data_IF_984351250548
#
_entry.id   IF_984351250548
#
_cell.length_a   1.000
_cell.length_b   1.000
_cell.length_c   1.000
_cell.angle_alpha   90.00
_cell.angle_beta   90.00
_cell.angle_gamma   90.00
#
_symmetry.space_group_name_H-M   'P 1'
#
loop_
_entity.id
_entity.type
_entity.pdbx_description
1 polymer ?
#
# COMPACT_ATOMS: atom_id res chain seq x y z
N UNK A 1 -16.56 13.91 17.06
CA UNK A 1 -16.23 13.01 15.64
C UNK A 1 -16.91 12.70 15.00
N UNK A 2 -17.98 12.76 14.15
CA UNK A 2 -18.95 12.79 13.43
C UNK A 2 -19.15 11.53 12.58
N UNK A 3 -18.05 11.25 12.24
CA UNK A 3 -17.25 10.17 11.02
C UNK A 3 -16.98 9.07 11.81
N UNK A 4 -16.17 8.47 12.53
CA UNK A 4 -15.06 7.48 13.51
C UNK A 4 -16.07 6.31 13.02
N UNK A 5 -17.27 6.13 13.43
CA UNK A 5 -17.59 4.95 13.13
C UNK A 5 -17.68 4.82 11.66
N UNK A 6 -18.60 5.49 10.49
CA UNK A 6 -18.45 5.64 8.92
C UNK A 6 -16.41 4.78 8.47
N UNK A 7 -15.59 5.56 9.22
CA UNK A 7 -14.07 4.96 9.22
C UNK A 7 -13.98 3.44 9.40
N UNK A 8 -14.51 2.84 10.74
CA UNK A 8 -14.48 1.74 11.09
C UNK A 8 -14.90 0.73 10.39
N UNK A 9 -16.16 1.20 9.90
CA UNK A 9 -17.15 0.23 9.27
C UNK A 9 -16.64 -0.02 7.73
N UNK A 10 -16.03 0.97 6.89
CA UNK A 10 -15.20 0.79 6.10
C UNK A 10 -13.99 0.19 6.19
N UNK A 11 -13.37 0.07 6.99
CA UNK A 11 -12.27 -1.05 7.54
C UNK A 11 -12.81 -2.25 7.52
N UNK A 12 -13.73 -2.37 8.26
CA UNK A 12 -14.38 -3.83 8.44
C UNK A 12 -14.73 -4.14 7.48
N UNK A 13 -15.43 -3.65 6.34
CA UNK A 13 -15.71 -4.04 4.75
C UNK A 13 -14.40 -3.91 4.43
N UNK A 14 -13.81 -3.44 3.75
CA UNK A 14 -12.33 -3.40 3.00
C UNK A 14 -11.72 -4.91 3.65
N UNK A 15 -11.29 -5.13 5.36
CA UNK A 15 -10.86 -6.25 5.15
C UNK A 15 -11.85 -7.11 5.40
N UNK A 16 -12.93 -7.29 5.60
CA UNK A 16 -13.70 -8.55 5.15
C UNK A 16 -13.42 -9.04 3.92
N UNK A 17 -13.53 -7.95 2.66
CA UNK A 17 -13.06 -8.54 1.46
C UNK A 17 -12.20 -8.86 0.79
N UNK A 18 -10.62 -8.59 1.84
CA UNK A 18 -9.66 -9.12 2.14
C UNK A 18 -9.25 -10.29 2.61
N UNK A 19 -9.99 -10.45 3.65
CA UNK A 19 -10.47 -11.83 3.74
C UNK A 19 -11.03 -13.33 2.88
N UNK A 20 -11.99 -12.62 2.39
CA UNK A 20 -12.71 -13.47 1.45
C UNK A 20 -11.81 -13.77 0.09
N UNK A 21 -11.36 -12.32 -0.38
CA UNK A 21 -9.95 -13.35 -1.58
C UNK A 21 -9.52 -13.87 -0.97
N UNK A 22 -8.89 -13.84 0.51
CA UNK A 22 -7.50 -14.65 0.97
C UNK A 22 -8.26 -16.07 1.02
N UNK A 23 -9.77 -16.26 1.87
CA UNK A 23 -9.92 -17.73 1.30
C UNK A 23 -10.16 -18.29 0.04
N UNK A 24 -10.60 -17.43 -0.98
CA UNK A 24 -10.33 -17.99 -2.57
C UNK A 24 -8.78 -18.15 -2.96
N UNK A 25 -8.00 -17.61 -2.67
CA UNK A 25 -6.34 -17.73 -2.82
C UNK A 25 -5.91 -18.70 -2.39
N UNK A 26 -6.45 -19.10 -0.71
CA UNK A 26 -6.35 -20.53 -0.45
C UNK A 26 -6.98 -21.49 -0.24
N UNK A 27 -8.31 -21.36 -0.64
CA UNK A 27 -8.95 -22.74 -0.68
C UNK A 27 -9.76 -23.28 -2.03
N UNK A 28 -9.84 -22.04 -2.90
CA UNK A 28 -9.99 -21.96 -4.03
C UNK A 28 -9.17 -21.33 -5.08
N UNK A 29 -8.02 -21.58 -5.41
CA UNK A 29 -6.98 -21.02 -6.11
C UNK A 29 -7.29 -20.98 -7.92
N UNK A 30 -8.31 -22.11 -8.39
CA UNK A 30 -8.63 -22.13 -9.62
C UNK A 30 -9.68 -21.07 -9.81
N UNK A 31 -10.37 -20.75 -9.12
CA UNK A 31 -11.67 -20.12 -9.33
C UNK A 31 -10.94 -18.61 -10.33
N UNK A 32 -10.03 -17.95 -9.37
CA UNK A 32 -8.79 -17.01 -9.93
C UNK A 32 -7.96 -17.19 -10.85
N UNK A 33 -7.64 -18.28 -11.47
CA UNK A 33 -6.78 -18.79 -12.38
C UNK A 33 -6.88 -17.99 -13.95
N UNK A 34 -8.04 -17.64 -14.42
CA UNK A 34 -8.33 -17.56 -15.19
C UNK A 34 -8.30 -15.81 -15.59
N UNK A 35 -8.56 -14.80 -14.35
CA UNK A 35 -8.57 -14.04 -14.53
C UNK A 35 -7.25 -13.37 -14.41
N UNK A 36 -6.44 -14.29 -12.85
CA UNK A 36 -5.36 -13.87 -12.89
C UNK A 36 -3.96 -13.86 -14.64
N UNK A 37 -4.76 -15.49 -14.97
CA UNK A 37 -3.83 -15.00 -16.01
C UNK A 37 -4.16 -14.29 -17.44
N UNK A 38 -5.65 -13.86 -17.29
CA UNK A 38 -6.17 -13.10 -18.27
C UNK A 38 -5.26 -11.39 -17.98
N UNK A 39 -5.44 -11.28 -17.07
CA UNK A 39 -4.69 -9.95 -16.45
C UNK A 39 -3.29 -9.82 -17.11
N UNK A 40 -2.52 -11.14 -16.23
CA UNK A 40 -1.43 -11.28 -16.87
C UNK A 40 -0.44 -11.43 -17.99
N UNK A 41 -1.31 -12.22 -18.96
CA UNK A 41 -1.39 -11.76 -20.55
C UNK A 41 -1.36 -10.48 -20.59
N UNK A 42 -2.50 -10.08 -20.83
CA UNK A 42 -2.80 -8.55 -21.71
C UNK A 42 -1.87 -7.73 -20.93
N UNK A 43 -1.45 -7.76 -19.69
CA UNK A 43 -0.02 -6.52 -18.92
C UNK A 43 1.06 -7.07 -19.78
N UNK A 44 1.54 -8.27 -20.15
CA UNK A 44 2.97 -8.43 -20.08
C UNK A 44 3.19 -8.67 -21.68
N UNK A 45 2.28 -8.78 -22.69
CA UNK A 45 1.98 -8.84 -23.95
C UNK A 45 3.33 -9.53 -24.46
N UNK A 46 3.89 -8.68 -25.38
CA UNK A 46 5.57 -8.98 -25.82
C UNK A 46 6.38 -8.62 -25.11
N UNK A 47 6.85 -8.19 -23.79
CA UNK A 47 7.33 -7.78 -22.72
C UNK A 47 8.49 -6.45 -23.74
N UNK A 48 7.96 -5.53 -24.13
CA UNK A 48 8.60 -4.46 -24.61
C UNK A 48 10.12 -3.80 -23.70
N UNK A 49 11.11 -3.79 -24.47
CA UNK A 49 12.22 -2.86 -23.54
C UNK A 49 11.97 -1.84 -22.83
N UNK A 50 11.08 -1.08 -23.33
CA UNK A 50 11.14 0.19 -23.02
C UNK A 50 10.02 0.29 -21.68
N UNK A 51 8.75 -1.19 -21.25
CA UNK A 51 7.83 -0.98 -20.34
C UNK A 51 8.46 -1.71 -19.48
N UNK A 52 9.67 -2.87 -20.04
CA UNK A 52 10.37 -3.70 -19.22
C UNK A 52 11.26 -2.74 -18.43
N UNK A 53 12.07 -2.02 -18.89
CA UNK A 53 13.11 -0.87 -17.88
C UNK A 53 11.89 0.06 -16.98
N UNK A 54 10.89 0.74 -17.41
CA UNK A 54 9.69 1.42 -16.31
C UNK A 54 9.57 0.31 -15.76
N UNK A 55 9.15 -0.72 -15.80
CA UNK A 55 8.79 -1.44 -14.71
C UNK A 55 9.77 -2.14 -13.89
N UNK A 56 11.09 -1.76 -13.95
CA UNK A 56 11.96 -2.58 -13.14
C UNK A 56 11.98 -1.08 -12.54
N UNK A 57 12.52 -0.09 -13.06
CA UNK A 57 12.44 1.27 -11.96
C UNK A 57 11.57 1.44 -11.06
N UNK A 58 10.52 1.38 -11.54
CA UNK A 58 9.03 1.95 -10.55
C UNK A 58 9.07 1.05 -9.16
N UNK A 59 9.27 -0.60 -9.59
CA UNK A 59 8.99 -1.14 -8.66
C UNK A 59 10.27 -0.74 -7.19
N UNK A 60 11.44 -0.78 -7.69
CA UNK A 60 12.67 -0.32 -6.59
C UNK A 60 11.61 0.90 -5.43
N UNK A 61 11.02 1.41 -5.78
CA UNK A 61 10.00 2.56 -4.80
C UNK A 61 9.38 1.47 -3.77
N UNK A 62 8.79 0.05 -3.85
CA UNK A 62 8.36 -0.53 -3.23
C UNK A 62 8.95 -1.28 -2.22
N UNK A 63 10.51 -1.64 -2.72
CA UNK A 63 11.53 -2.35 -2.45
C UNK A 63 11.24 -2.46 -0.68
N UNK A 64 11.29 -2.75 -0.01
CA UNK A 64 11.18 -2.66 2.18
C UNK A 64 12.03 -1.96 2.31
N UNK A 65 13.26 -1.71 1.98
CA UNK A 65 14.27 -0.83 2.49
C UNK A 65 14.35 0.55 2.17
N UNK A 66 13.83 0.75 0.80
CA UNK A 66 13.90 2.01 0.28
C UNK A 66 12.30 2.72 0.75
N UNK A 67 11.33 2.28 1.08
CA UNK A 67 10.33 2.16 1.40
C UNK A 67 10.40 3.20 2.65
N UNK A 68 10.61 1.73 3.68
CA UNK A 68 10.63 1.79 5.33
C UNK A 68 11.83 2.92 5.04
N UNK A 69 12.77 3.46 5.01
CA UNK A 69 14.13 4.41 5.14
C UNK A 69 13.10 5.67 4.76
N UNK A 70 12.60 5.72 3.77
CA UNK A 70 11.91 6.97 3.04
C UNK A 70 10.73 7.20 3.88
N UNK A 71 9.80 6.13 4.91
CA UNK A 71 8.97 6.66 5.60
C UNK A 71 9.73 6.90 6.65
N UNK A 72 10.26 6.50 7.27
CA UNK A 72 11.33 6.62 8.78
C UNK A 72 11.92 8.24 8.76
N UNK A 73 12.29 8.67 7.55
CA UNK A 73 12.97 10.04 7.71
C UNK A 73 11.60 11.05 6.80
N UNK A 74 10.75 10.85 6.59
CA UNK A 74 9.75 11.43 6.15
C UNK A 74 8.85 11.91 8.16
N UNK A 75 8.68 10.80 8.45
CA UNK A 75 8.25 10.84 10.08
C UNK A 75 9.14 11.72 10.68
N UNK A 76 10.48 11.59 11.04
CA UNK A 76 11.29 12.03 11.37
C UNK A 76 11.64 13.58 11.30
N UNK A 77 11.30 14.05 9.56
CA UNK A 77 11.13 15.61 9.23
C UNK A 77 10.01 15.53 9.99
N UNK A 78 8.53 15.30 9.65
CA UNK A 78 7.72 16.00 10.42
C UNK A 78 7.33 16.39 11.66
N UNK A 79 8.25 15.17 12.61
CA UNK A 79 7.93 15.65 14.12
C UNK A 79 9.20 16.07 14.73
N UNK A 80 10.61 16.32 14.04
CA UNK A 80 11.03 17.19 14.20
C UNK A 80 11.45 18.70 13.44
N UNK A 81 11.20 18.79 12.27
CA UNK A 81 11.52 19.89 11.41
C UNK A 81 9.66 20.72 11.66
N UNK A 82 8.85 19.82 11.09
CA UNK A 82 7.55 20.69 10.71
C UNK A 82 6.90 20.80 12.17
N UNK A 83 7.45 20.25 13.20
CA UNK A 83 6.55 20.12 14.64
C UNK A 83 5.16 19.20 14.24
N UNK A 84 4.87 18.12 13.85
CA UNK A 84 3.83 17.56 13.12
C UNK A 84 3.93 16.36 13.37
N UNK A 85 3.65 16.32 15.35
CA UNK A 85 4.11 14.73 15.52
C UNK A 85 2.96 14.05 15.32
N UNK A 86 1.72 14.34 15.21
CA UNK A 86 0.66 13.55 14.67
C UNK A 86 0.69 12.67 13.58
N UNK A 87 1.05 13.49 12.49
CA UNK A 87 1.10 12.76 11.27
C UNK A 87 2.57 11.96 11.46
N UNK A 88 3.44 12.10 12.14
CA UNK A 88 4.79 11.24 11.87
C UNK A 88 4.61 10.02 12.74
N UNK A 89 3.35 10.01 14.19
CA UNK A 89 2.98 8.73 14.59
C UNK A 89 1.78 8.06 13.88
N UNK A 90 1.59 9.33 12.55
CA UNK A 90 0.36 8.12 11.61
C UNK A 90 1.46 7.87 10.72
N UNK A 91 2.55 8.31 10.29
CA UNK A 91 2.82 7.69 9.14
C UNK A 91 4.09 6.01 10.09
N UNK A 92 4.39 6.19 11.07
CA UNK A 92 4.90 5.01 12.18
C UNK A 92 3.82 4.07 12.21
N UNK A 93 2.28 4.38 12.27
CA UNK A 93 1.52 3.16 12.89
C UNK A 93 1.29 2.85 12.19
N UNK A 94 1.31 3.55 10.72
CA UNK A 94 0.84 2.76 9.52
C UNK A 94 2.16 1.90 9.16
N UNK A 95 3.41 2.38 9.04
CA UNK A 95 4.38 1.17 8.57
C UNK A 95 4.41 0.21 9.40
N UNK A 96 4.65 0.20 10.64
CA UNK A 96 4.37 -0.51 11.45
C UNK A 96 3.59 -2.13 11.95
N UNK A 97 2.10 -0.98 11.46
CA UNK A 97 1.00 -2.16 10.94
C UNK A 97 0.73 -2.68 9.74
N UNK A 98 1.67 -2.20 8.62
CA UNK A 98 1.97 -2.98 7.36
C UNK A 98 2.64 -4.22 7.53
N UNK A 99 4.04 -3.96 7.82
CA UNK A 99 5.07 -4.73 8.63
C UNK A 99 4.45 -6.08 9.39
N UNK A 100 3.55 -5.66 10.02
CA UNK A 100 3.10 -7.04 11.02
C UNK A 100 2.17 -7.97 10.29
N UNK A 101 1.13 -6.88 9.52
CA UNK A 101 -0.02 -7.75 9.18
C UNK A 101 -0.03 -8.60 7.99
N UNK A 102 1.30 -7.40 7.15
CA UNK A 102 1.52 -8.17 5.58
C UNK A 102 2.09 -9.10 5.74
N UNK A 103 3.19 -9.72 6.87
CA UNK A 103 4.32 -10.61 7.10
C UNK A 103 2.96 -11.75 7.61
N UNK A 104 2.30 -11.68 8.72
CA UNK A 104 1.40 -12.62 9.11
C UNK A 104 0.46 -13.39 8.11
N UNK A 105 -0.08 -12.17 7.11
CA UNK A 105 -1.00 -13.02 6.38
C UNK A 105 -0.50 -13.57 5.09
N UNK A 106 1.14 -13.51 4.80
CA UNK A 106 2.19 -14.65 3.90
C UNK A 106 2.02 -15.97 4.25
N UNK A 107 2.00 -16.06 5.81
CA UNK A 107 2.00 -17.34 6.61
C UNK A 107 0.99 -17.99 6.93
N UNK A 108 -0.20 -17.08 6.74
CA UNK A 108 -1.59 -17.67 6.86
C UNK A 108 -1.86 -18.09 5.62
N UNK A 109 -1.73 -17.38 4.65
CA UNK A 109 -2.12 -17.93 2.98
C UNK A 109 -1.35 -18.67 2.10
N UNK A 110 0.05 -18.58 2.20
CA UNK A 110 0.79 -19.50 1.94
C UNK A 110 1.01 -19.91 0.70
N UNK A 111 -0.01 -18.66 -0.48
CA UNK A 111 0.17 -18.98 -1.85
C UNK A 111 1.51 -19.07 -2.43
N UNK A 112 1.67 -20.41 -3.31
CA UNK A 112 3.07 -19.85 -3.91
C UNK A 112 2.90 -18.96 -4.99
N UNK A 113 4.31 -18.34 -5.74
CA UNK A 113 3.98 -17.77 -6.58
C UNK A 113 3.85 -18.30 -7.52
N UNK A 114 3.52 -17.37 -8.90
CA UNK A 114 3.00 -17.71 -11.06
C UNK A 114 4.46 -18.56 -11.44
N UNK A 115 3.97 -19.14 -12.13
CA UNK A 115 5.39 -20.27 -12.37
C UNK A 115 5.28 -19.56 -14.14
N UNK A 116 5.88 -18.39 -14.23
CA UNK A 116 5.89 -17.54 -15.71
C UNK A 116 7.98 -17.63 -15.71
N UNK A 117 8.17 -16.64 -16.53
CA UNK A 117 9.43 -16.14 -16.69
C UNK A 117 9.14 -14.80 -15.98
N UNK A 118 10.36 -14.76 -14.83
CA UNK A 118 10.53 -14.00 -13.98
C UNK A 118 11.76 -12.55 -14.93
N UNK A 119 11.48 -11.36 -14.81
CA UNK A 119 12.37 -10.59 -15.10
C UNK A 119 13.28 -9.73 -14.15
N UNK A 120 12.67 -9.93 -12.99
CA UNK A 120 13.64 -9.72 -11.66
C UNK A 120 13.92 -11.17 -11.01
N UNK A 121 15.04 -10.82 -10.12
CA UNK A 121 15.37 -12.21 -9.20
C UNK A 121 13.94 -12.42 -8.53
N UNK A 122 13.84 -13.94 -8.46
CA UNK A 122 12.91 -14.49 -7.70
C UNK A 122 12.70 -13.84 -6.37
N UNK A 123 11.58 -13.54 -5.74
CA UNK A 123 11.21 -12.98 -4.57
C UNK A 123 11.24 -14.30 -3.34
N UNK A 124 12.32 -14.42 -2.10
CA UNK A 124 11.83 -15.70 -1.73
C UNK A 124 9.90 -15.30 -0.94
N UNK A 125 9.73 -16.09 -0.58
CA UNK A 125 8.37 -16.71 -0.04
C UNK A 125 7.02 -16.36 -0.36
N UNK A 126 5.84 -16.62 0.17
CA UNK A 126 4.37 -16.71 -0.55
C UNK A 126 4.25 -14.98 -1.26
N UNK A 127 3.97 -15.49 -1.88
CA UNK A 127 2.54 -14.31 -2.77
C UNK A 127 1.93 -13.10 -2.25
N UNK A 128 1.11 -14.00 -1.71
CA UNK A 128 -0.37 -13.33 -1.23
C UNK A 128 0.00 -12.78 0.27
N UNK A 129 -0.38 -11.72 0.66
CA UNK A 129 -0.54 -10.53 -0.28
C UNK A 129 0.51 -9.76 -0.72
N UNK A 130 0.76 -8.84 -2.19
CA UNK A 130 2.03 -8.42 -1.92
C UNK A 130 2.24 -7.26 -1.54
N UNK A 131 3.74 -7.31 -1.12
CA UNK A 131 4.08 -6.35 0.04
C UNK A 131 4.26 -4.77 -0.57
N UNK A 132 4.77 -5.25 -1.72
CA UNK A 132 5.04 -3.76 -2.70
C UNK A 132 3.54 -2.94 -2.75
N UNK A 133 2.64 -3.82 -3.17
CA UNK A 133 1.17 -3.04 -3.42
C UNK A 133 0.60 -2.69 -2.32
N UNK A 134 1.05 -3.34 -1.40
CA UNK A 134 -0.20 -3.09 0.20
C UNK A 134 0.65 -2.14 0.84
N UNK A 135 2.51 -1.95 0.84
CA UNK A 135 3.17 -1.20 1.90
C UNK A 135 3.19 0.53 0.86
N UNK A 136 3.09 0.17 -0.52
CA UNK A 136 3.32 1.48 -1.28
C UNK A 136 1.49 2.12 -0.87
N UNK A 137 0.62 1.49 -1.21
CA UNK A 137 -0.80 1.93 -1.11
C UNK A 137 -1.06 2.50 0.08
N UNK A 138 -0.53 1.92 1.56
CA UNK A 138 -0.63 2.18 2.68
C UNK A 138 -0.10 3.62 3.12
N UNK A 139 1.45 3.83 2.67
CA UNK A 139 2.40 4.93 3.25
C UNK A 139 1.74 6.01 2.06
N UNK A 140 1.58 5.85 0.82
CA UNK A 140 0.81 7.20 0.00
C UNK A 140 -0.31 7.52 -0.03
N UNK A 141 -0.94 6.57 0.09
CA UNK A 141 -1.90 7.04 1.00
C UNK A 141 -2.59 7.59 2.36
N UNK A 142 -1.23 7.25 2.87
CA UNK A 142 -0.94 8.44 4.40
C UNK A 142 -0.46 9.70 4.26
N UNK A 143 0.16 9.84 3.32
CA UNK A 143 0.87 10.74 2.76
C UNK A 143 0.04 11.51 1.99
N UNK A 144 -1.03 11.37 0.85
CA UNK A 144 -2.29 11.88 0.29
C UNK A 144 -3.19 13.06 1.36
N UNK A 145 -3.50 11.65 2.96
CA UNK A 145 -3.94 12.61 3.63
C UNK A 145 -2.97 13.83 4.24
N UNK A 146 -2.42 13.66 4.96
CA UNK A 146 -1.20 14.60 5.34
C UNK A 146 -0.95 15.80 4.36
N UNK A 147 -1.00 15.52 3.23
CA UNK A 147 -0.77 16.60 1.71
C UNK A 147 -2.52 17.52 1.93
N UNK A 148 -3.58 16.72 2.04
CA UNK A 148 -4.80 17.19 1.71
C UNK A 148 -5.04 18.31 2.89
N UNK A 149 -4.19 17.63 4.39
CA UNK A 149 -4.56 18.29 5.17
C UNK A 149 -3.75 19.74 5.85
N UNK A 150 -2.37 19.22 5.17
CA UNK A 150 -1.23 20.52 5.29
C UNK A 150 -0.80 21.09 4.54
N UNK A 151 -1.35 21.05 3.02
CA UNK A 151 -0.68 21.71 1.70
C UNK A 151 -1.89 23.05 1.33
N UNK A 152 -1.90 24.08 1.98
CA UNK A 152 -2.78 25.10 1.28
C UNK A 152 -2.72 25.86 -0.07
N UNK A 153 -1.82 25.38 -0.96
CA UNK A 153 -1.50 25.55 -2.15
C UNK A 153 -2.25 24.37 -2.88
N UNK A 154 -3.32 24.82 -3.73
CA UNK A 154 -4.36 23.95 -3.86
C UNK A 154 -4.16 23.04 -4.99
N UNK A 155 -3.02 23.23 -5.88
CA UNK A 155 -2.71 22.96 -7.44
C UNK A 155 -1.01 21.80 -6.59
N UNK A 156 -0.74 22.30 -5.54
CA UNK A 156 0.33 21.37 -5.26
C UNK A 156 -0.02 20.10 -4.36
N UNK A 157 -1.34 20.97 -3.81
CA UNK A 157 -1.91 19.77 -3.10
C UNK A 157 -1.93 18.14 -4.07
N UNK A 158 -3.08 18.86 -5.13
CA UNK A 158 -3.63 18.10 -6.44
C UNK A 158 -2.20 16.85 -7.36
N UNK A 159 -1.28 17.86 -6.99
CA UNK A 159 -0.28 17.56 -8.24
C UNK A 159 0.46 16.14 -7.30
N UNK A 160 0.52 16.61 -5.78
CA UNK A 160 1.48 15.17 -5.32
C UNK A 160 0.36 14.55 -4.97
N UNK A 161 -0.93 14.44 -4.71
CA UNK A 161 -2.02 13.49 -4.53
C UNK A 161 -1.89 12.70 -5.96
N UNK A 162 -1.76 13.49 -7.54
CA UNK A 162 -1.91 12.77 -8.72
C UNK A 162 -0.30 11.83 -8.89
N UNK A 163 0.47 12.27 -7.79
CA UNK A 163 2.20 11.74 -8.31
C UNK A 163 2.11 10.39 -7.52
N UNK A 164 1.58 10.44 -5.94
CA UNK A 164 1.40 9.34 -5.26
C UNK A 164 0.43 8.47 -5.86
N UNK A 165 -0.85 8.91 -6.28
CA UNK A 165 -1.50 7.54 -6.78
C UNK A 165 -1.35 7.03 -8.10
N UNK A 166 -0.07 7.63 -9.08
CA UNK A 166 0.36 7.64 -10.16
C UNK A 166 1.30 6.47 -9.77
N UNK A 167 2.12 6.54 -8.89
CA UNK A 167 3.19 5.61 -8.43
C UNK A 167 2.78 4.59 -7.57
N UNK A 168 1.51 4.73 -7.15
CA UNK A 168 1.62 3.61 -5.80
C UNK A 168 0.49 2.26 -7.31
N UNK A 169 -0.29 2.57 -8.20
CA UNK A 169 -0.82 1.87 -9.17
C UNK A 169 0.36 1.35 -9.93
N UNK A 170 1.60 2.32 -10.39
CA UNK A 170 2.73 2.08 -11.44
C UNK A 170 3.48 0.56 -10.60
N UNK A 171 3.90 0.92 -9.27
CA UNK A 171 4.55 -0.44 -8.57
C UNK A 171 3.46 -1.46 -8.21
N UNK A 172 1.89 -1.59 -8.11
CA UNK A 172 1.70 -2.55 -8.29
C UNK A 172 1.36 -3.50 -9.64
N UNK A 173 0.89 -2.48 -10.62
CA UNK A 173 1.16 -3.28 -12.01
C UNK A 173 2.58 -3.69 -11.87
N UNK A 174 4.02 -3.07 -11.62
CA UNK A 174 5.07 -3.67 -12.04
C UNK A 174 5.23 -5.02 -11.34
N UNK A 175 4.50 -5.09 -10.70
CA UNK A 175 5.02 -6.95 -10.03
C UNK A 175 4.02 -8.10 -10.80
N UNK A 176 2.75 -7.23 -11.41
CA UNK A 176 2.41 -8.23 -12.76
C UNK A 176 3.17 -8.31 -13.31
N UNK A 177 3.42 -7.22 -14.00
CA UNK A 177 4.75 -7.78 -15.54
C UNK A 177 5.72 -8.13 -14.99
N UNK A 178 6.35 -7.97 -13.97
CA UNK A 178 7.73 -8.44 -13.92
C UNK A 178 7.29 -10.12 -13.36
N UNK A 179 6.23 -10.60 -13.15
CA UNK A 179 6.12 -11.73 -13.23
C UNK A 179 5.71 -12.75 -11.85
N UNK A 180 6.10 -11.55 -10.69
CA UNK A 180 6.49 -11.89 -9.63
C UNK A 180 5.12 -12.37 -8.22
N UNK A 181 3.87 -11.58 -8.85
CA UNK A 181 2.26 -11.77 -8.48
C UNK A 181 1.68 -11.84 -9.08
N UNK A 182 0.65 -12.47 -8.40
CA UNK A 182 -0.50 -12.50 -9.31
C UNK A 182 -1.50 -11.07 -9.16
N UNK A 183 -2.82 -10.85 -10.14
CA UNK A 183 -3.53 -9.63 -9.99
C UNK A 183 -3.98 -9.83 -8.75
N UNK A 184 -4.52 -11.11 -8.16
CA UNK A 184 -5.70 -10.85 -6.75
C UNK A 184 -4.44 -10.65 -5.96
N UNK A 185 -3.28 -10.50 -6.09
CA UNK A 185 -2.62 -10.38 -4.94
C UNK A 185 -1.98 -9.06 -4.57
N UNK A 186 -1.76 -8.55 -6.00
CA UNK A 186 -2.06 -6.88 -6.01
C UNK A 186 -3.34 -5.83 -5.01
N UNK A 187 -4.59 -6.64 -5.91
CA UNK A 187 -5.97 -6.12 -5.01
C UNK A 187 -6.01 -6.54 -3.44
N UNK A 188 -5.23 -7.93 -3.04
CA UNK A 188 -5.45 -8.52 -1.96
C UNK A 188 -4.77 -7.33 -0.81
N UNK A 189 -3.45 -7.10 -1.58
CA UNK A 189 -2.71 -5.79 -1.32
C UNK A 189 -3.38 -4.35 -0.86
N UNK A 190 -3.90 -3.81 -1.86
CA UNK A 190 -4.49 -2.69 -1.53
C UNK A 190 -6.00 -2.61 -0.67
N UNK A 191 -6.21 -3.99 -0.95
CA UNK A 191 -7.66 -4.02 0.40
C UNK A 191 -6.85 -3.78 2.01
N UNK A 192 -6.01 -4.63 2.02
CA UNK A 192 -5.73 -5.22 3.55
C UNK A 192 -4.98 -3.43 3.37
N UNK A 193 -4.10 -2.90 2.96
CA UNK A 193 -4.24 -1.37 2.79
C UNK A 193 -4.98 -0.45 2.97
N UNK A 194 -6.09 -0.68 2.03
CA UNK A 194 -7.28 0.13 2.59
C UNK A 194 -7.97 0.23 4.15
N UNK A 195 -7.96 -1.15 4.38
CA UNK A 195 -8.46 -1.55 5.48
C UNK A 195 -7.60 -0.46 6.85
N UNK A 196 -6.33 -1.01 6.61
CA UNK A 196 -5.31 -0.57 7.83
C UNK A 196 -5.80 1.33 7.77
N UNK A 197 -5.99 1.58 6.51
CA UNK A 197 -5.48 3.32 6.68
C UNK A 197 -7.28 4.00 6.99
N UNK A 198 -8.19 2.89 6.58
CA UNK A 198 -9.25 3.27 7.32
C UNK A 198 -9.81 3.40 8.92
N UNK A 199 -9.02 1.91 9.53
CA UNK A 199 -8.53 1.86 10.81
C UNK A 199 -8.35 2.69 11.57
N UNK A 200 -6.86 3.75 11.00
CA UNK A 200 -5.76 4.51 11.59
C UNK A 200 -6.32 5.89 11.44
N UNK A 201 -6.73 6.38 10.62
CA UNK A 201 -7.69 7.58 10.39
C UNK A 201 -8.13 8.08 11.11
N UNK A 202 -9.01 7.55 12.01
CA UNK A 202 -10.13 8.42 12.91
C UNK A 202 -9.47 8.19 14.18
N UNK A 203 -8.36 7.63 14.41
CA UNK A 203 -7.51 8.07 15.98
C UNK A 203 -6.36 9.09 15.66
N UNK A 204 -5.62 8.99 14.64
CA UNK A 204 -4.86 10.09 14.05
C UNK A 204 -5.67 11.56 13.62
N UNK A 205 -6.91 11.59 13.42
CA UNK A 205 -7.41 12.70 13.71
C UNK A 205 -8.02 13.58 14.99
N UNK A 206 -8.26 12.08 15.53
CA UNK A 206 -8.57 12.74 17.00
C UNK A 206 -7.39 13.34 17.74
N UNK A 207 -6.19 12.27 17.68
CA UNK A 207 -5.30 12.90 18.31
C UNK A 207 -4.20 14.24 17.52
N UNK A 208 -4.35 14.82 16.59
CA UNK A 208 -4.19 15.51 15.94
C UNK A 208 -5.10 17.06 16.59
N UNK A 209 -6.39 16.45 16.78
CA UNK A 209 -7.02 17.62 17.30
C UNK A 209 -6.72 17.91 18.15
N UNK A 210 -6.69 17.21 19.45
CA UNK A 210 -6.30 16.96 20.78
C UNK A 210 -4.89 17.81 20.96
N UNK A 211 -3.91 17.48 20.17
CA UNK A 211 -2.21 17.92 20.21
C UNK A 211 -2.27 19.62 19.76
N UNK A 212 -3.35 19.39 18.69
CA UNK A 212 -3.28 21.45 18.41
C UNK A 212 -4.06 21.68 19.37
N UNK A 213 -4.65 21.73 20.22
CA UNK A 213 -5.42 22.26 21.38
C UNK A 213 -4.70 22.54 22.74
N UNK A 214 -3.84 21.36 23.02
CA UNK A 214 -2.52 21.16 23.51
C UNK A 214 -1.33 22.05 23.35
N UNK A 215 -1.40 22.98 22.65
CA UNK A 215 0.09 23.34 21.90
C UNK A 215 0.89 22.41 21.66
N UNK A 216 0.80 21.27 21.74
CA UNK A 216 2.05 19.84 21.19
C UNK A 216 2.02 19.83 19.81
N UNK A 217 1.94 20.09 18.90
CA UNK A 217 2.18 20.40 17.37
C UNK A 217 1.55 22.08 16.91
N UNK A 218 2.17 22.39 15.80
CA UNK A 218 1.77 23.15 14.86
C UNK A 218 0.88 22.92 13.87
#
# INVERSE_FOLDING_TARGET
>A
MKNKQTYLMLASFALLLFMALGYLVRFYPETLAELDAAVQTGLRGHLPHFLTAYFKTVTVVGNASILIAGTVLCALFFAWVKKWRAEACFLAGNLLLILISSTAFKYLYQRPRPNMLYLIEKPIGPSFPSWHAASTCLIFGALMIIAAQRLKKTWLKYALELLLALLLISVGLSRIYLGVHYPSDIVGGWLLAAALLAFLYPFYEQRRFIWRFQSKQR
#
